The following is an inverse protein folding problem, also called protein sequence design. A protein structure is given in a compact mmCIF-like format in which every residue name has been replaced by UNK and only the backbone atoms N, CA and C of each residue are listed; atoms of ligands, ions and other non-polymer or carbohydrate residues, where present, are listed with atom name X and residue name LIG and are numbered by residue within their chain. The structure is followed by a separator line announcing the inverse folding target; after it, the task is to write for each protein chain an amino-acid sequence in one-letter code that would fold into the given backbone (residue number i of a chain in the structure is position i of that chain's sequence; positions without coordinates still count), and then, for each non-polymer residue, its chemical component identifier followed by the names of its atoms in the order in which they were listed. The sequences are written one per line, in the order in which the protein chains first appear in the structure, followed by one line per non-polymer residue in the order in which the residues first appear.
data_IF_033823742794
#
_entry.id   IF_033823742794
#
_cell.length_a   1.000
_cell.length_b   1.000
_cell.length_c   1.000
_cell.angle_alpha   90.00
_cell.angle_beta   90.00
_cell.angle_gamma   90.00
#
_symmetry.space_group_name_H-M   'P 1'
#
loop_
_entity.id
_entity.type
_entity.pdbx_description
1 polymer ?
#
# COMPACT_ATOMS: atom_id res chain seq x y z
N UNK A 1 5.75 -18.09 6.97
CA UNK A 1 5.56 -16.93 6.41
C UNK A 1 6.47 -17.08 5.82
N UNK A 2 5.86 -15.66 4.38
CA UNK A 2 7.14 -15.19 3.70
C UNK A 2 8.18 -14.83 4.80
N UNK A 3 8.22 -13.75 5.39
CA UNK A 3 9.32 -13.53 6.37
C UNK A 3 9.85 -14.11 6.81
N UNK A 4 9.31 -15.61 7.70
CA UNK A 4 10.02 -16.58 8.26
C UNK A 4 11.22 -17.15 7.15
N UNK A 5 10.58 -17.40 6.19
CA UNK A 5 11.90 -18.05 4.51
C UNK A 5 12.69 -17.53 4.79
N UNK A 6 12.66 -15.88 4.12
CA UNK A 6 13.89 -14.71 4.09
C UNK A 6 14.35 -14.74 5.38
N UNK A 7 14.11 -14.50 6.55
CA UNK A 7 14.72 -15.22 7.81
C UNK A 7 15.51 -16.29 8.46
N UNK A 8 14.46 -17.42 8.02
CA UNK A 8 15.85 -18.80 7.61
C UNK A 8 17.16 -18.74 6.92
N UNK A 9 17.21 -18.11 5.27
CA UNK A 9 18.18 -17.52 5.13
C UNK A 9 19.36 -16.84 5.55
N UNK A 10 18.65 -15.67 6.13
CA UNK A 10 19.66 -14.65 6.92
C UNK A 10 20.28 -15.38 7.98
N UNK A 11 19.66 -16.45 8.87
CA UNK A 11 20.07 -17.26 9.81
C UNK A 11 20.96 -18.07 9.31
N UNK A 12 21.04 -18.50 8.30
CA UNK A 12 21.80 -19.78 7.39
C UNK A 12 23.25 -19.12 7.18
N UNK A 13 22.97 -17.60 6.47
CA UNK A 13 24.07 -16.44 5.61
C UNK A 13 24.73 -15.94 6.84
N UNK A 14 24.24 -15.71 7.69
CA UNK A 14 24.90 -13.85 8.33
C UNK A 14 26.11 -14.87 9.45
N UNK A 15 27.30 -14.51 9.60
CA UNK A 15 27.88 -14.98 10.25
C UNK A 15 28.47 -14.42 11.39
N UNK A 16 27.72 -12.57 11.53
CA UNK A 16 28.46 -11.94 12.20
C UNK A 16 26.67 -11.04 12.14
N UNK A 17 27.08 -10.16 13.41
CA UNK A 17 25.67 -9.64 14.34
C UNK A 17 25.44 -8.36 13.59
N UNK A 18 26.06 -7.74 12.33
CA UNK A 18 26.42 -6.32 12.00
C UNK A 18 25.72 -6.93 10.39
N UNK A 19 26.05 -7.85 9.87
CA UNK A 19 25.95 -8.50 9.05
C UNK A 19 24.40 -8.95 8.89
N UNK A 20 23.89 -9.34 9.89
CA UNK A 20 22.67 -10.25 10.59
C UNK A 20 21.58 -8.88 10.27
N UNK A 21 22.24 -8.35 11.30
CA UNK A 21 21.06 -6.94 11.20
C UNK A 21 20.11 -6.46 9.88
N UNK A 22 21.66 -6.65 9.28
CA UNK A 22 21.40 -5.82 8.24
C UNK A 22 20.52 -6.49 7.01
N UNK A 23 21.18 -7.66 6.95
CA UNK A 23 19.62 -8.30 6.23
C UNK A 23 18.59 -8.80 6.48
N UNK A 24 18.38 -8.40 8.12
CA UNK A 24 17.19 -8.75 8.52
C UNK A 24 16.14 -7.70 8.12
N UNK A 25 16.49 -6.24 8.46
CA UNK A 25 16.01 -5.22 7.97
C UNK A 25 15.79 -5.37 6.23
N UNK A 26 16.39 -5.72 5.39
CA UNK A 26 16.70 -5.65 4.14
C UNK A 26 15.51 -7.66 3.72
N UNK A 27 15.40 -8.16 4.43
CA UNK A 27 14.32 -8.63 4.19
C UNK A 27 13.05 -8.34 4.25
N UNK A 28 12.75 -7.81 5.76
CA UNK A 28 11.46 -6.99 6.42
C UNK A 28 11.13 -6.17 4.85
N UNK A 29 12.16 -5.31 4.69
CA UNK A 29 11.52 -4.49 3.48
C UNK A 29 11.58 -4.64 2.08
N UNK A 30 11.58 -6.19 2.24
CA UNK A 30 11.14 -7.19 0.87
C UNK A 30 9.71 -8.04 1.25
N UNK A 31 9.06 -7.47 1.97
CA UNK A 31 7.72 -8.21 2.06
C UNK A 31 6.38 -6.93 2.34
N UNK A 32 5.83 -7.09 1.31
CA UNK A 32 4.51 -6.36 1.42
C UNK A 32 3.26 -7.44 1.36
N UNK A 33 1.96 -6.51 2.00
CA UNK A 33 1.58 -7.09 2.30
C UNK A 33 0.06 -5.89 2.30
N UNK A 34 -1.29 -6.36 1.88
CA UNK A 34 -2.36 -5.54 1.25
C UNK A 34 -3.48 -6.11 1.81
N UNK A 35 -4.38 -5.73 2.85
CA UNK A 35 -5.67 -6.33 2.74
C UNK A 35 -6.76 -5.03 3.08
N UNK A 36 -8.17 -5.56 2.59
CA UNK A 36 -9.24 -5.27 2.82
C UNK A 36 -9.46 -4.36 3.78
N UNK A 37 -9.57 -5.54 4.72
CA UNK A 37 -9.70 -5.31 6.31
C UNK A 37 -9.06 -4.95 7.06
N UNK A 38 -9.15 -3.65 7.64
CA UNK A 38 -8.27 -2.50 8.76
C UNK A 38 -8.08 -3.57 9.77
N UNK A 39 -8.57 -4.41 10.33
CA UNK A 39 -8.13 -4.94 11.59
C UNK A 39 -7.43 -6.30 11.36
N UNK A 40 -7.50 -6.90 10.27
CA UNK A 40 -6.77 -7.92 9.55
C UNK A 40 -5.25 -7.24 8.95
N UNK A 41 -4.89 -5.98 8.48
CA UNK A 41 -4.20 -5.23 8.39
C UNK A 41 -3.10 -5.16 9.73
N UNK A 42 -3.81 -4.34 10.50
CA UNK A 42 -3.32 -4.23 12.32
C UNK A 42 -2.53 -5.64 12.93
N UNK A 43 -3.20 -6.75 12.79
CA UNK A 43 -3.04 -7.59 13.20
C UNK A 43 -1.77 -8.49 12.26
N UNK A 44 -1.19 -8.40 11.19
CA UNK A 44 -0.54 -8.06 10.00
C UNK A 44 0.76 -7.41 10.71
N UNK A 45 0.19 -6.19 10.75
CA UNK A 45 1.43 -5.42 11.28
C UNK A 45 2.31 -6.28 12.45
N UNK A 46 1.29 -6.61 13.99
CA UNK A 46 1.72 -6.73 14.98
C UNK A 46 2.50 -8.42 14.96
N UNK A 47 1.99 -9.23 13.91
CA UNK A 47 2.19 -10.20 14.23
C UNK A 47 3.66 -10.17 12.99
N UNK A 48 4.18 -9.42 12.33
CA UNK A 48 5.44 -9.25 12.07
C UNK A 48 6.37 -8.25 12.72
N UNK A 49 5.83 -8.23 13.38
CA UNK A 49 6.58 -6.90 14.80
C UNK A 49 7.10 -7.63 15.58
N UNK A 50 6.47 -8.69 16.06
CA UNK A 50 6.97 -9.92 17.41
C UNK A 50 8.06 -10.97 16.29
N UNK A 51 7.37 -11.54 15.27
CA UNK A 51 8.35 -12.45 14.55
C UNK A 51 9.75 -12.02 14.77
N UNK A 52 9.67 -10.51 13.73
CA UNK A 52 11.20 -10.09 14.08
C UNK A 52 11.73 -10.19 15.42
N UNK A 53 11.04 -9.24 16.71
CA UNK A 53 11.70 -9.36 17.61
C UNK A 53 12.33 -11.21 18.29
N UNK A 54 11.10 -11.76 18.08
CA UNK A 54 11.72 -13.23 18.61
C UNK A 54 12.80 -13.93 17.58
N UNK A 55 13.20 -13.25 16.47
CA UNK A 55 14.51 -13.63 15.90
C UNK A 55 15.49 -13.16 16.02
N UNK A 56 15.46 -11.53 16.59
CA UNK A 56 16.16 -11.11 17.62
C UNK A 56 16.83 -11.60 18.43
N UNK A 57 15.52 -12.23 19.93
CA UNK A 57 16.03 -12.90 20.68
C UNK A 57 16.54 -14.11 20.46
N UNK A 58 16.46 -14.57 19.27
CA UNK A 58 16.80 -15.93 19.49
C UNK A 58 18.08 -15.88 19.11
N UNK A 59 18.55 -14.89 18.03
CA UNK A 59 20.36 -14.39 17.40
C UNK A 59 21.36 -13.73 18.60
N UNK A 60 20.62 -12.73 19.47
CA UNK A 60 21.39 -11.67 20.22
C UNK A 60 20.86 -12.34 22.11
N UNK A 61 20.33 -13.01 22.45
CA UNK A 61 19.37 -13.38 23.43
C UNK A 61 19.62 -12.55 24.49
N UNK A 62 18.81 -10.82 23.72
CA UNK A 62 18.44 -9.65 24.40
C UNK A 62 17.39 -8.99 23.33
N UNK A 63 16.50 -8.14 24.59
CA UNK A 63 15.39 -7.30 23.79
C UNK A 63 15.96 -6.73 22.52
N UNK A 64 15.61 -6.13 21.69
CA UNK A 64 15.58 -5.15 20.22
C UNK A 64 15.92 -3.85 21.39
N UNK A 65 16.66 -3.35 21.28
CA UNK A 65 17.08 -1.57 21.28
C UNK A 65 15.92 -1.31 20.74
N UNK A 66 15.14 -0.02 21.47
CA UNK A 66 14.10 1.10 21.05
C UNK A 66 14.28 1.62 19.89
N UNK A 67 15.46 1.70 18.98
CA UNK A 67 15.74 2.28 17.94
C UNK A 67 15.71 1.25 16.41
N UNK A 68 16.19 0.16 16.72
CA UNK A 68 15.72 -0.93 15.85
C UNK A 68 14.26 -1.39 15.97
N UNK A 69 13.61 -1.25 16.63
CA UNK A 69 11.84 -1.29 17.10
C UNK A 69 11.27 -0.43 16.40
N UNK A 70 12.05 1.10 16.01
CA UNK A 70 11.28 2.21 15.95
C UNK A 70 11.32 1.86 14.18
N UNK A 71 12.72 1.41 13.24
CA UNK A 71 12.96 1.40 11.82
C UNK A 71 11.84 0.31 11.58
N UNK A 72 12.04 -1.17 12.65
CA UNK A 72 11.24 -1.85 12.17
C UNK A 72 9.68 -1.62 11.69
N UNK A 73 9.30 -0.80 12.65
CA UNK A 73 7.64 -0.50 12.93
C UNK A 73 7.35 0.45 11.49
N UNK A 74 8.33 0.73 11.54
CA UNK A 74 8.21 2.06 10.10
C UNK A 74 8.50 1.27 8.89
N UNK A 75 9.35 0.63 8.84
CA UNK A 75 9.06 -0.60 7.70
C UNK A 75 8.14 -1.24 7.86
N UNK A 76 7.55 -1.68 8.60
CA UNK A 76 6.54 -3.05 8.59
C UNK A 76 5.26 -1.54 8.27
N UNK A 77 5.16 -0.17 8.67
CA UNK A 77 3.98 0.86 8.81
C UNK A 77 3.86 0.92 6.85
N UNK A 78 4.85 0.77 6.27
CA UNK A 78 4.67 1.37 4.93
C UNK A 78 4.61 0.04 4.09
N UNK A 79 5.02 -0.99 3.74
CA UNK A 79 5.10 -2.50 3.62
C UNK A 79 3.50 -3.09 3.52
N UNK A 80 2.56 -2.57 4.65
CA UNK A 80 1.60 -3.37 5.19
C UNK A 80 0.42 -2.37 5.08
N UNK A 81 -0.47 -2.39 4.14
CA UNK A 81 -1.89 -1.51 4.18
C UNK A 81 -3.08 -2.10 3.90
N UNK A 82 -3.77 -1.17 3.75
CA UNK A 82 -5.15 -1.29 4.04
C UNK A 82 -5.77 -0.65 2.57
N UNK A 83 -5.86 -2.00 1.26
CA UNK A 83 -6.14 -1.66 -0.13
C UNK A 83 -7.31 -2.48 -1.01
N UNK A 84 -8.01 -1.55 -1.48
CA UNK A 84 -8.80 -3.03 -1.87
C UNK A 84 -8.10 -3.23 -3.41
N UNK A 85 -7.56 -4.20 -3.47
CA UNK A 85 -6.72 -4.79 -4.41
C UNK A 85 -7.14 -4.51 -5.56
N UNK A 86 -8.33 -5.02 -6.11
CA UNK A 86 -9.18 -4.60 -7.14
C UNK A 86 -9.07 -3.28 -7.81
N UNK A 87 -8.93 -2.65 -7.27
CA UNK A 87 -8.95 -1.18 -7.27
C UNK A 87 -7.87 -0.24 -7.08
N UNK A 88 -6.73 -0.83 -6.07
CA UNK A 88 -5.44 0.21 -5.91
C UNK A 88 -5.85 0.77 -4.87
N UNK A 89 -6.88 1.90 -4.56
CA UNK A 89 -6.98 2.72 -3.50
C UNK A 89 -7.67 2.15 -2.42
N UNK A 90 -7.45 2.80 -1.23
CA UNK A 90 -8.40 2.82 0.09
C UNK A 90 -9.56 2.37 0.27
N UNK A 91 -10.07 0.84 0.30
CA UNK A 91 -11.01 0.66 0.87
C UNK A 91 -12.26 2.13 0.97
N UNK A 92 -13.11 1.83 0.41
CA UNK A 92 -14.57 3.21 0.49
C UNK A 92 -14.71 4.48 0.10
N UNK A 93 -12.92 4.63 -0.65
CA UNK A 93 -12.68 6.26 -0.52
C UNK A 93 -13.27 6.74 -2.33
N UNK A 94 -13.87 5.65 -2.79
CA UNK A 94 -13.89 6.45 -4.31
C UNK A 94 -15.63 6.90 -3.68
N UNK A 95 -15.70 8.06 -4.02
CA UNK A 95 -16.95 9.07 -4.25
C UNK A 95 -17.54 9.17 -5.42
N UNK A 96 -19.37 9.52 -5.35
CA UNK A 96 -20.19 10.40 -6.17
C UNK A 96 -19.54 11.70 -6.29
N UNK A 97 -19.99 12.08 -7.45
CA UNK A 97 -19.42 13.67 -8.44
C UNK A 97 -20.83 14.10 -8.43
N UNK A 98 -21.30 15.38 -7.80
CA UNK A 98 -21.76 16.05 -8.58
C UNK A 98 -21.50 16.62 -9.56
N UNK A 99 -22.22 16.57 -10.87
CA UNK A 99 -21.66 17.05 -12.04
C UNK A 99 -22.85 18.09 -12.18
N UNK A 100 -23.22 19.80 -12.20
CA UNK A 100 -24.13 20.28 -13.22
C UNK A 100 -23.48 20.49 -14.74
N UNK A 101 -24.56 19.55 -15.38
CA UNK A 101 -24.60 19.58 -16.68
C UNK A 101 -25.46 20.53 -17.37
N UNK A 102 -23.97 21.76 -17.79
CA UNK A 102 -24.40 22.90 -17.98
C UNK A 102 -24.78 22.81 -19.62
N UNK A 103 -25.86 22.19 -20.06
CA UNK A 103 -26.80 21.93 -21.26
C UNK A 103 -27.78 23.02 -21.50
N UNK A 104 -26.97 24.42 -21.80
CA UNK A 104 -27.81 25.59 -21.80
C UNK A 104 -28.27 25.12 -23.19
N UNK A 105 -29.68 25.24 -23.49
CA UNK A 105 -30.47 25.17 -24.52
C UNK A 105 -30.86 26.59 -24.26
N UNK A 106 -31.36 27.25 -25.64
CA UNK A 106 -31.73 27.95 -25.57
C UNK A 106 -33.55 28.47 -25.32
N UNK A 107 -33.96 27.09 -24.51
CA UNK A 107 -34.80 27.61 -24.15
C UNK A 107 -35.10 27.76 -22.48
N UNK A 108 -34.24 27.12 -21.91
CA UNK A 108 -33.94 26.94 -20.48
C UNK A 108 -33.58 28.23 -20.06
N UNK A 109 -33.81 29.54 -20.66
CA UNK A 109 -34.25 31.15 -20.12
C UNK A 109 -35.63 31.07 -19.67
N UNK A 110 -36.50 29.83 -19.90
CA UNK A 110 -38.06 30.63 -19.60
C UNK A 110 -38.87 29.33 -18.31
N UNK A 111 -37.97 28.56 -18.22
CA UNK A 111 -38.06 27.64 -16.75
C UNK A 111 -37.20 28.19 -15.76
N UNK A 112 -37.75 28.51 -14.94
CA UNK A 112 -36.71 28.85 -13.57
C UNK A 112 -36.56 27.90 -12.45
N UNK A 113 -36.80 26.95 -12.74
CA UNK A 113 -37.11 25.50 -11.72
C UNK A 113 -37.03 24.06 -12.16
N UNK A 114 -35.49 23.78 -12.55
CA UNK A 114 -34.76 22.93 -12.05
C UNK A 114 -33.37 22.45 -12.28
N UNK A 115 -32.63 22.98 -11.64
CA UNK A 115 -30.94 22.45 -11.41
C UNK A 115 -31.39 20.85 -11.26
N UNK A 116 -31.31 19.96 -11.80
CA UNK A 116 -31.35 18.82 -11.66
C UNK A 116 -29.83 18.35 -11.78
N UNK A 117 -29.51 18.60 -10.78
CA UNK A 117 -28.01 17.93 -10.06
C UNK A 117 -27.37 16.19 -10.45
N UNK A 118 -27.25 16.10 -11.58
CA UNK A 118 -26.84 14.55 -12.01
C UNK A 118 -26.02 14.37 -11.15
N UNK A 119 -25.70 13.21 -10.05
CA UNK A 119 -25.26 12.27 -9.31
C UNK A 119 -24.34 11.43 -10.44
N UNK A 120 -22.78 11.59 -10.20
CA UNK A 120 -21.82 10.36 -10.97
C UNK A 120 -21.00 9.93 -10.42
N UNK A 121 -21.48 8.36 -10.67
CA UNK A 121 -20.51 7.33 -10.03
C UNK A 121 -19.00 7.84 -10.19
N UNK A 122 -18.08 7.15 -9.56
CA UNK A 122 -17.10 7.09 -9.92
C UNK A 122 -16.30 6.63 -11.03
N UNK A 123 -15.84 7.11 -11.86
CA UNK A 123 -16.02 7.00 -13.38
C UNK A 123 -14.90 5.48 -13.43
N UNK A 124 -13.85 5.55 -12.49
CA UNK A 124 -13.01 3.64 -12.42
C UNK A 124 -13.92 2.81 -11.64
N UNK A 125 -15.28 2.93 -11.16
CA UNK A 125 -16.08 2.12 -10.65
C UNK A 125 -17.03 1.69 -11.76
N UNK A 126 -17.86 2.73 -12.47
CA UNK A 126 -18.81 2.45 -13.43
C UNK A 126 -17.67 1.62 -14.67
N UNK A 127 -16.60 2.24 -14.72
CA UNK A 127 -15.93 1.46 -16.30
C UNK A 127 -14.83 0.30 -16.23
N UNK A 128 -14.80 0.22 -14.80
CA UNK A 128 -13.96 -0.40 -14.18
C UNK A 128 -12.61 -1.02 -14.73
N UNK A 129 -12.42 0.61 -14.54
CA UNK A 129 -10.82 0.84 -15.17
C UNK A 129 -10.08 2.09 -13.65
N UNK A 130 -9.06 0.63 -13.30
CA UNK A 130 -7.95 0.81 -12.65
C UNK A 130 -7.55 2.21 -12.05
N UNK A 131 -7.05 2.96 -13.46
CA UNK A 131 -6.43 4.26 -13.01
C UNK A 131 -7.21 5.45 -13.56
N UNK A 132 -8.75 5.30 -13.36
CA UNK A 132 -10.07 6.37 -13.23
C UNK A 132 -10.78 6.41 -11.97
N UNK A 133 -10.05 5.70 -10.92
CA UNK A 133 -10.91 6.13 -9.77
C UNK A 133 -10.57 7.40 -9.47
N UNK A 134 -11.55 8.04 -8.73
CA UNK A 134 -11.49 9.15 -7.84
C UNK A 134 -10.96 9.36 -6.79
N UNK A 135 -10.96 8.11 -5.87
CA UNK A 135 -10.70 7.84 -4.41
C UNK A 135 -9.00 7.72 -4.05
N UNK A 136 -8.65 7.75 -2.85
CA UNK A 136 -7.19 7.75 -2.69
C UNK A 136 -6.56 6.78 -3.45
N UNK A 137 -5.49 7.01 -4.07
CA UNK A 137 -4.57 5.39 -4.33
C UNK A 137 -3.64 5.11 -3.03
N UNK A 138 -3.58 4.06 -3.18
CA UNK A 138 -2.97 3.62 -2.32
C UNK A 138 -1.29 3.91 -2.55
N UNK A 139 0.10 3.80 -1.80
CA UNK A 139 1.22 4.39 -2.15
C UNK A 139 2.03 3.32 -1.40
N UNK A 140 3.53 2.99 -1.68
CA UNK A 140 4.16 2.21 -1.36
C UNK A 140 5.22 2.78 -1.39
N UNK A 141 6.28 2.09 -0.50
CA UNK A 141 7.47 2.92 -0.05
C UNK A 141 8.60 2.20 -1.22
N UNK A 142 9.36 2.73 -1.99
CA UNK A 142 10.54 2.43 -2.88
C UNK A 142 11.95 2.44 -2.03
N UNK A 143 12.12 1.14 -1.11
CA UNK A 143 13.37 0.99 -0.03
C UNK A 143 14.74 1.07 -1.20
N UNK A 144 14.79 0.76 -2.68
CA UNK A 144 15.87 0.14 -3.22
C UNK A 144 16.39 1.56 -4.27
N UNK A 145 15.50 2.44 -4.25
CA UNK A 145 15.91 3.89 -5.29
C UNK A 145 15.61 5.05 -4.33
N UNK A 146 15.64 6.37 -4.34
CA UNK A 146 15.52 7.44 -4.05
C UNK A 146 14.98 6.97 -2.28
N UNK A 147 14.60 6.22 -1.71
CA UNK A 147 13.74 5.98 -0.18
C UNK A 147 12.64 7.08 -0.21
N UNK A 148 11.63 6.69 -1.19
CA UNK A 148 10.34 7.64 -1.72
C UNK A 148 9.21 6.70 -1.71
N UNK A 149 8.08 7.22 -1.66
CA UNK A 149 6.49 6.69 -1.77
C UNK A 149 5.97 7.22 -3.17
N UNK A 150 5.75 5.91 -3.79
CA UNK A 150 5.29 6.20 -5.06
C UNK A 150 3.98 5.89 -5.17
N UNK A 151 2.53 5.85 -5.88
CA UNK A 151 1.59 5.64 -6.30
C UNK A 151 1.65 3.82 -6.24
N UNK A 152 0.94 2.91 -5.60
CA UNK A 152 0.62 1.95 -5.94
C UNK A 152 0.72 1.34 -7.56
N UNK A 153 -0.26 2.01 -8.03
CA UNK A 153 -1.32 1.91 -9.64
C UNK A 153 0.22 1.88 -10.73
N UNK A 154 1.39 2.76 -9.88
CA UNK A 154 2.03 3.34 -11.02
C UNK A 154 3.27 2.20 -10.99
N UNK A 155 3.33 1.09 -10.62
CA UNK A 155 3.74 -0.37 -10.28
C UNK A 155 3.24 -0.74 -11.87
N UNK A 156 1.64 -0.76 -12.51
CA UNK A 156 1.29 -1.88 -13.36
C UNK A 156 1.88 -0.84 -14.79
N UNK A 157 2.11 0.76 -14.19
CA UNK A 157 2.53 1.15 -15.60
C UNK A 157 4.03 0.85 -16.56
N UNK A 158 4.28 0.96 -15.41
CA UNK A 158 6.21 0.17 -15.15
C UNK A 158 6.23 -1.21 -16.11
N UNK A 159 5.37 -1.99 -15.29
CA UNK A 159 5.13 -3.58 -16.03
C UNK A 159 4.81 -3.71 -16.80
N UNK A 160 4.07 -3.10 -17.58
CA UNK A 160 4.20 -3.14 -19.35
C UNK A 160 5.40 -2.56 -20.08
N UNK A 161 6.57 -2.92 -19.72
CA UNK A 161 7.30 -1.86 -20.53
C UNK A 161 8.48 -3.09 -20.46
N UNK A 162 8.08 -4.24 -19.64
CA UNK A 162 9.15 -5.39 -19.72
C UNK A 162 8.36 -6.61 -20.54
N UNK A 163 7.47 -6.35 -20.75
CA UNK A 163 6.78 -7.48 -21.79
C UNK A 163 7.24 -7.46 -23.73
N UNK A 164 8.12 -6.83 -23.86
CA UNK A 164 8.92 -6.83 -25.04
C UNK A 164 10.25 -7.34 -24.88
N UNK A 165 10.81 -8.26 -24.13
CA UNK A 165 12.01 -9.13 -24.86
C UNK A 165 12.21 -10.43 -25.60
#
# INVERSE_FOLDING_TARGET
GLFDRKMRIVNENCDNDEEWQKWSLRALKSVFGYEFQGDSVLIARENLLYDYMDYYRERFKEEPPIDILKRVANIIAWNIWQMDGLKCVVPYSCHEVKVQDYKMTLFDFLDEDKEEEKVVSCPGCEKNDIFKHNGIYCRIYDWTNLNKSIPFIDVFKEGNNYGEI
#
